data_IF_887342721096
#
_entry.id   IF_887342721096
#
_cell.length_a   1.000
_cell.length_b   1.000
_cell.length_c   1.000
_cell.angle_alpha   90.00
_cell.angle_beta   90.00
_cell.angle_gamma   90.00
#
_symmetry.space_group_name_H-M   'P 1'
#
loop_
_entity.id
_entity.type
_entity.pdbx_description
1 polymer ?
#
# COMPACT_ATOMS: atom_id res chain seq x y z
N UNK A 1 7.22 15.98 32.79
CA UNK A 1 8.70 15.82 32.13
C UNK A 1 8.12 15.56 30.65
N UNK A 2 8.75 15.72 29.46
CA UNK A 2 7.69 15.28 27.99
C UNK A 2 8.80 14.57 27.87
N UNK A 3 8.71 13.55 26.69
CA UNK A 3 8.79 12.63 26.11
C UNK A 3 9.08 12.36 24.47
N UNK A 4 10.25 12.02 24.02
CA UNK A 4 9.85 11.34 23.06
C UNK A 4 10.16 9.96 22.39
N UNK A 5 9.71 9.31 21.38
CA UNK A 5 9.21 8.12 20.94
C UNK A 5 10.74 8.00 19.98
N UNK A 6 11.25 7.11 20.16
CA UNK A 6 12.66 6.62 19.17
C UNK A 6 11.87 4.95 18.62
N UNK A 7 11.74 5.04 17.05
CA UNK A 7 11.15 3.95 16.64
C UNK A 7 12.31 3.51 15.45
N UNK A 8 12.50 2.45 15.19
CA UNK A 8 13.00 1.66 14.43
C UNK A 8 12.53 0.31 13.44
N UNK A 9 12.08 0.20 12.72
CA UNK A 9 11.55 -1.05 11.64
C UNK A 9 12.28 -2.21 11.42
N UNK A 10 12.34 -3.11 11.16
CA UNK A 10 13.02 -4.52 10.44
C UNK A 10 11.93 -4.94 10.06
N UNK A 11 12.00 -4.81 9.07
CA UNK A 11 10.72 -4.98 7.62
C UNK A 11 11.66 -6.76 6.60
N UNK A 12 10.29 -7.42 6.94
CA UNK A 12 10.64 -8.78 5.97
C UNK A 12 9.84 -8.83 4.64
N UNK A 13 10.51 -9.40 3.78
CA UNK A 13 9.96 -9.06 2.41
C UNK A 13 9.99 -10.64 1.87
N UNK A 14 8.99 -11.29 1.39
CA UNK A 14 9.51 -12.41 0.65
C UNK A 14 9.61 -12.19 -0.66
N UNK A 15 10.31 -12.85 -1.91
CA UNK A 15 10.25 -12.18 -3.17
C UNK A 15 10.12 -12.80 -3.73
N UNK A 16 9.92 -12.02 -4.69
CA UNK A 16 8.57 -12.82 -6.14
C UNK A 16 9.38 -13.76 -6.85
N UNK A 17 10.23 -14.80 -6.36
CA UNK A 17 10.91 -15.80 -7.64
C UNK A 17 9.96 -16.69 -7.57
N UNK A 18 10.09 -17.26 -9.02
CA UNK A 18 9.43 -18.69 -8.89
C UNK A 18 10.04 -19.88 -8.18
N UNK A 19 11.34 -19.80 -7.62
CA UNK A 19 11.87 -20.96 -6.71
C UNK A 19 12.20 -20.81 -5.93
N UNK A 20 12.45 -20.95 -4.85
CA UNK A 20 13.69 -21.39 -2.97
C UNK A 20 14.19 -20.79 -3.56
N UNK A 21 15.11 -20.19 -2.21
CA UNK A 21 16.69 -19.02 -2.22
C UNK A 21 17.71 -20.60 -2.59
N UNK A 22 17.61 -21.78 -2.57
CA UNK A 22 18.42 -22.86 -2.39
C UNK A 22 18.29 -24.07 -3.33
N UNK A 23 17.06 -24.37 -3.65
CA UNK A 23 16.69 -25.53 -4.65
C UNK A 23 15.44 -25.08 -5.75
N UNK A 24 14.94 -26.16 -6.23
CA UNK A 24 13.85 -25.65 -7.49
C UNK A 24 12.42 -25.81 -7.09
N UNK A 25 12.28 -26.07 -5.42
CA UNK A 25 11.44 -26.34 -5.32
C UNK A 25 10.03 -24.50 -5.64
N UNK A 26 8.82 -24.77 -5.93
CA UNK A 26 8.22 -23.51 -5.93
C UNK A 26 8.06 -22.89 -5.16
N UNK A 27 7.87 -21.73 -5.20
CA UNK A 27 8.04 -20.42 -4.06
C UNK A 27 6.39 -19.59 -4.43
N UNK A 28 5.33 -20.60 -3.58
CA UNK A 28 3.90 -20.28 -3.96
C UNK A 28 3.64 -20.81 -2.39
N UNK A 29 2.66 -19.53 -2.25
CA UNK A 29 1.65 -19.22 -0.94
C UNK A 29 0.46 -20.09 -1.24
N UNK A 30 0.08 -21.15 -0.46
CA UNK A 30 -0.76 -22.22 -0.46
C UNK A 30 -0.36 -23.56 -0.88
N UNK A 31 -0.75 -24.32 -1.35
CA UNK A 31 -0.54 -25.82 -1.65
C UNK A 31 -0.92 -26.54 -0.22
N UNK A 32 -0.76 -27.88 -0.09
CA UNK A 32 -0.93 -29.07 0.24
C UNK A 32 0.31 -28.95 1.70
N UNK A 33 -0.01 -29.01 2.59
CA UNK A 33 0.92 -29.56 3.57
C UNK A 33 2.08 -30.14 3.59
N UNK A 34 3.82 -29.57 3.54
CA UNK A 34 4.77 -30.14 2.78
C UNK A 34 5.02 -31.00 1.79
N UNK A 35 4.05 -30.14 1.07
CA UNK A 35 4.38 -30.89 -0.90
C UNK A 35 5.34 -29.63 -1.54
N UNK A 36 5.67 -28.61 -0.99
CA UNK A 36 6.91 -27.59 -1.83
C UNK A 36 7.84 -27.61 -0.95
N UNK A 37 8.35 -28.91 -0.50
CA UNK A 37 9.66 -28.97 0.36
C UNK A 37 10.30 -29.91 -0.30
N UNK A 38 11.34 -30.09 -0.43
CA UNK A 38 12.56 -31.47 -1.04
C UNK A 38 13.90 -31.47 -0.28
N UNK A 39 14.56 -32.29 -0.27
CA UNK A 39 15.77 -33.03 0.86
C UNK A 39 16.73 -31.58 1.07
N UNK A 40 16.74 -30.48 0.20
CA UNK A 40 17.59 -29.66 0.18
C UNK A 40 16.72 -28.65 1.43
N UNK A 41 16.19 -28.24 1.07
CA UNK A 41 15.07 -26.98 2.30
C UNK A 41 14.66 -27.68 3.27
N UNK A 42 14.62 -29.06 3.33
CA UNK A 42 14.13 -29.55 4.89
C UNK A 42 15.93 -30.14 5.60
N UNK A 43 17.02 -29.43 4.77
CA UNK A 43 18.39 -29.85 5.75
C UNK A 43 18.64 -31.25 5.54
N UNK A 44 18.73 -31.78 4.61
CA UNK A 44 18.89 -33.75 5.08
C UNK A 44 20.31 -33.72 4.91
N UNK A 45 21.02 -34.50 5.29
CA UNK A 45 22.17 -35.18 5.38
C UNK A 45 22.78 -35.03 3.36
N UNK A 46 23.46 -34.38 3.44
CA UNK A 46 24.62 -34.69 2.39
C UNK A 46 23.78 -34.24 0.43
N UNK A 47 23.14 -32.80 0.78
CA UNK A 47 22.69 -32.27 0.45
C UNK A 47 23.18 -30.43 0.43
N UNK A 48 23.36 -30.21 -1.02
CA UNK A 48 24.38 -29.03 -1.08
C UNK A 48 23.28 -27.81 -1.54
N UNK A 49 23.17 -26.23 -1.22
CA UNK A 49 22.35 -25.44 -1.58
C UNK A 49 23.46 -25.01 -3.02
N UNK A 50 22.23 -24.03 -3.75
CA UNK A 50 22.47 -23.45 -4.86
C UNK A 50 22.37 -22.09 -4.40
N UNK A 51 22.89 -20.71 -4.54
CA UNK A 51 21.89 -19.51 -4.81
C UNK A 51 21.24 -19.43 -5.65
N UNK A 52 19.98 -19.02 -5.82
CA UNK A 52 19.53 -18.55 -6.52
C UNK A 52 19.69 -17.33 -7.00
N UNK A 53 20.13 -16.94 -8.51
CA UNK A 53 20.80 -15.43 -9.07
C UNK A 53 19.94 -14.49 -9.17
N UNK A 54 18.67 -14.87 -8.94
CA UNK A 54 17.40 -13.99 -9.48
C UNK A 54 17.03 -13.38 -7.92
N UNK A 55 17.07 -13.83 -6.65
CA UNK A 55 16.77 -13.45 -5.59
C UNK A 55 18.10 -12.78 -5.20
N UNK A 56 19.38 -12.62 -5.88
CA UNK A 56 20.82 -11.40 -5.71
C UNK A 56 19.99 -10.55 -6.49
N UNK A 57 19.52 -10.69 -7.63
CA UNK A 57 18.71 -9.73 -8.65
C UNK A 57 17.68 -8.73 -7.80
N UNK A 58 17.12 -10.09 -7.19
CA UNK A 58 15.96 -8.81 -6.33
C UNK A 58 16.66 -7.96 -5.24
N UNK A 59 17.07 -8.69 -4.24
CA UNK A 59 17.84 -7.72 -2.88
C UNK A 59 18.62 -6.36 -3.72
N UNK A 60 19.41 -6.62 -4.93
CA UNK A 60 20.30 -5.54 -5.80
C UNK A 60 18.97 -4.52 -5.90
N UNK A 61 17.93 -4.72 -6.59
CA UNK A 61 16.79 -4.10 -6.99
C UNK A 61 16.29 -2.84 -6.04
N UNK A 62 15.60 -4.30 -4.80
CA UNK A 62 15.46 -3.46 -3.79
C UNK A 62 16.47 -2.35 -3.15
N UNK A 63 17.91 -2.54 -3.25
CA UNK A 63 18.78 -1.71 -2.63
C UNK A 63 18.60 -0.54 -3.38
N UNK A 64 18.90 -0.81 -4.87
CA UNK A 64 19.28 0.08 -5.58
C UNK A 64 17.59 1.31 -5.43
N UNK A 65 16.23 0.86 -5.42
CA UNK A 65 15.32 1.63 -5.33
C UNK A 65 15.14 2.30 -3.96
N UNK A 66 15.74 1.96 -3.14
CA UNK A 66 15.94 2.81 -1.19
C UNK A 66 17.28 3.31 -1.54
N UNK A 67 17.44 4.01 -2.57
CA UNK A 67 19.22 4.47 -2.54
C UNK A 67 20.34 4.28 -1.46
N UNK A 68 20.78 2.52 -1.46
CA UNK A 68 21.64 1.57 -1.02
C UNK A 68 22.88 1.66 -1.52
N UNK A 69 24.41 1.36 -1.02
CA UNK A 69 25.06 0.91 -1.51
C UNK A 69 25.07 -0.66 -1.95
N UNK A 70 25.65 -1.46 -2.87
CA UNK A 70 25.61 -2.67 -3.17
C UNK A 70 27.03 -2.79 -3.18
N UNK A 71 26.64 -3.92 -1.78
CA UNK A 71 28.34 -4.77 -1.45
C UNK A 71 28.88 -5.81 -2.94
N UNK A 72 30.18 -5.38 -3.35
CA UNK A 72 30.60 -6.02 -4.59
C UNK A 72 31.14 -7.89 -4.22
N UNK A 73 31.51 -7.47 -2.83
CA UNK A 73 32.00 -9.20 -2.41
C UNK A 73 31.36 -9.43 -1.12
N UNK A 74 30.23 -10.27 -1.32
CA UNK A 74 29.34 -10.79 -0.05
C UNK A 74 29.70 -11.88 0.05
N UNK A 75 28.80 -13.04 1.33
CA UNK A 75 28.80 -14.16 1.94
C UNK A 75 27.54 -14.39 2.46
N UNK A 76 27.29 -16.09 2.37
CA UNK A 76 26.29 -16.06 3.39
C UNK A 76 26.76 -16.70 4.74
N UNK A 77 25.89 -16.41 5.82
CA UNK A 77 26.16 -17.16 6.81
C UNK A 77 25.19 -17.77 7.98
N UNK A 78 26.00 -18.43 8.46
CA UNK A 78 24.74 -19.10 9.21
C UNK A 78 24.53 -18.60 10.37
N UNK A 79 23.18 -18.42 10.79
CA UNK A 79 22.88 -18.09 12.15
C UNK A 79 22.08 -19.14 12.57
N UNK A 80 22.72 -19.77 14.26
CA UNK A 80 22.38 -20.92 14.38
C UNK A 80 21.60 -21.04 16.02
N UNK A 81 20.26 -21.65 15.67
CA UNK A 81 19.35 -21.54 16.58
C UNK A 81 18.78 -22.66 16.32
N UNK A 82 18.38 -23.38 17.69
CA UNK A 82 17.30 -24.57 17.65
C UNK A 82 15.39 -24.00 17.84
N UNK A 83 14.74 -24.43 16.23
CA UNK A 83 13.31 -24.19 16.59
C UNK A 83 12.64 -25.21 15.90
N UNK A 84 11.75 -25.96 16.12
CA UNK A 84 10.95 -27.12 15.06
C UNK A 84 10.52 -26.73 13.56
N UNK A 85 10.53 -25.38 13.52
CA UNK A 85 10.42 -24.77 12.12
C UNK A 85 11.79 -24.42 11.04
N UNK A 86 12.79 -24.77 11.76
CA UNK A 86 14.12 -24.74 11.37
C UNK A 86 14.41 -25.98 11.01
N UNK A 87 14.40 -26.91 10.36
CA UNK A 87 15.14 -28.27 9.86
C UNK A 87 16.70 -28.59 10.14
N UNK A 88 17.20 -27.04 9.24
CA UNK A 88 18.50 -27.37 9.62
C UNK A 88 19.91 -26.64 10.77
N UNK A 89 18.66 -26.37 11.74
CA UNK A 89 19.02 -26.16 13.22
C UNK A 89 19.92 -24.68 13.35
N UNK A 90 19.60 -24.38 11.45
CA UNK A 90 20.11 -22.91 11.80
C UNK A 90 19.64 -22.33 10.16
N UNK A 91 19.48 -20.60 10.47
CA UNK A 91 18.90 -20.32 9.57
C UNK A 91 20.17 -19.49 8.40
N UNK A 92 20.12 -19.56 7.45
CA UNK A 92 20.74 -18.93 6.23
C UNK A 92 20.64 -17.24 6.08
N UNK A 93 21.55 -16.80 6.19
CA UNK A 93 21.62 -14.88 6.17
C UNK A 93 22.83 -14.46 6.35
N UNK A 94 23.15 -12.66 6.03
CA UNK A 94 23.67 -12.48 6.32
C UNK A 94 24.51 -11.35 7.60
N UNK A 95 25.97 -11.74 7.81
CA UNK A 95 25.79 -10.96 9.55
C UNK A 95 26.76 -9.57 9.40
N UNK A 96 27.91 -9.51 8.58
CA UNK A 96 28.87 -8.86 8.75
C UNK A 96 29.10 -7.92 7.16
N UNK A 97 28.36 -8.78 6.29
CA UNK A 97 28.48 -8.58 4.92
C UNK A 97 27.37 -8.19 4.02
N UNK A 98 26.42 -7.56 4.65
CA UNK A 98 24.84 -7.44 4.11
C UNK A 98 25.27 -7.58 2.30
N UNK A 99 24.37 -7.44 1.61
CA UNK A 99 24.29 -7.36 0.41
C UNK A 99 24.02 -5.78 0.05
N UNK A 100 23.31 -5.32 0.89
CA UNK A 100 22.87 -3.51 0.93
C UNK A 100 23.41 -2.67 2.04
N UNK A 101 23.54 -1.70 1.67
CA UNK A 101 23.94 -0.85 3.43
C UNK A 101 24.10 0.80 3.20
N UNK A 102 23.76 1.45 4.07
CA UNK A 102 23.58 2.86 3.98
C UNK A 102 22.84 3.30 2.81
N UNK A 103 21.32 3.18 3.04
CA UNK A 103 20.23 3.82 2.26
C UNK A 103 18.68 4.59 2.64
N UNK A 104 18.07 4.99 1.98
CA UNK A 104 17.15 6.08 2.45
C UNK A 104 15.66 5.80 2.00
N UNK A 105 14.21 5.55 2.18
CA UNK A 105 13.17 6.46 2.07
C UNK A 105 13.06 7.33 2.63
N UNK A 106 12.02 8.42 1.49
CA UNK A 106 11.69 9.61 1.92
C UNK A 106 10.26 9.62 2.67
N UNK A 107 9.89 9.96 3.06
CA UNK A 107 8.45 10.28 3.44
C UNK A 107 8.03 11.36 3.97
N UNK A 108 6.75 11.75 3.66
CA UNK A 108 5.88 12.95 3.85
C UNK A 108 4.49 12.80 4.27
N UNK A 109 4.28 13.78 5.72
CA UNK A 109 3.46 13.93 6.62
C UNK A 109 3.10 15.28 6.53
N UNK A 110 1.92 15.67 6.18
CA UNK A 110 0.96 17.12 5.87
C UNK A 110 2.14 18.02 5.72
N UNK A 111 2.62 17.59 4.37
CA UNK A 111 3.77 18.55 3.65
C UNK A 111 5.30 18.54 4.36
N UNK A 112 5.36 18.10 5.25
CA UNK A 112 6.88 17.97 6.24
C UNK A 112 7.47 16.52 5.18
N UNK A 113 8.39 17.10 4.97
CA UNK A 113 9.54 15.88 3.96
C UNK A 113 10.28 15.50 5.46
N UNK A 114 10.90 14.14 5.59
CA UNK A 114 11.98 13.70 6.39
C UNK A 114 11.95 12.40 5.88
N UNK A 115 13.43 12.12 5.90
CA UNK A 115 14.27 10.99 5.58
C UNK A 115 14.09 10.28 6.45
N UNK A 116 13.97 8.92 6.21
CA UNK A 116 14.67 7.69 7.24
C UNK A 116 15.66 7.20 6.81
N UNK A 117 16.54 6.45 7.05
CA UNK A 117 18.06 6.10 7.17
C UNK A 117 17.65 4.47 6.92
N UNK A 118 18.47 3.31 5.74
CA UNK A 118 18.09 2.52 6.00
C UNK A 118 19.70 2.18 6.94
N UNK A 119 19.84 1.20 7.30
CA UNK A 119 21.07 0.69 7.78
C UNK A 119 21.59 -0.36 6.63
N UNK A 120 20.96 -1.51 6.74
CA UNK A 120 21.22 -2.68 5.58
C UNK A 120 19.68 -3.32 5.04
N UNK A 121 20.15 -4.01 4.15
CA UNK A 121 19.09 -4.80 3.20
C UNK A 121 19.90 -6.25 3.37
N UNK A 122 19.34 -7.55 3.49
CA UNK A 122 20.06 -8.44 3.91
C UNK A 122 19.12 -9.52 3.14
N UNK A 123 19.97 -10.55 2.41
CA UNK A 123 19.45 -12.11 1.95
C UNK A 123 19.30 -12.71 2.85
N UNK A 124 18.15 -13.44 2.80
CA UNK A 124 17.98 -14.87 4.27
C UNK A 124 16.63 -15.72 4.15
N UNK A 125 16.56 -16.88 4.21
CA UNK A 125 15.64 -17.55 4.20
C UNK A 125 14.83 -18.02 5.12
N UNK A 126 13.23 -18.03 4.85
CA UNK A 126 12.69 -18.03 5.68
C UNK A 126 12.18 -19.66 6.30
N UNK A 127 11.66 -19.83 7.77
CA UNK A 127 11.54 -20.35 8.31
C UNK A 127 10.08 -21.47 8.04
N UNK A 128 9.93 -22.82 8.46
CA UNK A 128 8.47 -23.05 8.53
C UNK A 128 7.49 -22.74 9.15
N UNK A 129 6.36 -23.15 8.96
CA UNK A 129 5.47 -22.50 9.75
C UNK A 129 4.83 -24.00 11.08
N UNK A 130 4.41 -23.07 12.32
CA UNK A 130 3.79 -24.03 13.21
C UNK A 130 2.74 -23.56 13.16
N UNK A 131 1.81 -24.46 13.73
CA UNK A 131 0.75 -24.73 14.17
C UNK A 131 0.47 -25.34 15.53
N UNK A 132 0.53 -24.37 16.52
CA UNK A 132 0.28 -24.69 17.86
C UNK A 132 -1.29 -25.45 17.78
N UNK A 133 -1.59 -26.50 18.94
CA UNK A 133 -3.45 -26.55 18.96
C UNK A 133 -3.61 -26.89 18.37
N UNK A 134 -3.48 -27.73 16.81
CA UNK A 134 -4.15 -28.27 15.98
C UNK A 134 -4.30 -29.94 16.45
N UNK A 135 -3.75 -30.16 17.16
CA UNK A 135 -3.70 -31.42 18.31
C UNK A 135 -3.82 -30.96 19.20
N UNK A 136 -4.40 -31.83 20.18
CA UNK A 136 -3.99 -31.60 21.91
C UNK A 136 -2.33 -31.95 21.85
N UNK A 137 -1.91 -30.85 22.41
CA UNK A 137 -0.50 -31.63 23.15
C UNK A 137 0.36 -31.61 22.31
N UNK A 138 -0.03 -31.19 20.95
CA UNK A 138 1.27 -31.60 19.58
C UNK A 138 1.61 -30.02 19.17
N UNK A 139 2.56 -29.54 18.66
CA UNK A 139 2.40 -28.73 17.53
C UNK A 139 2.67 -29.32 15.94
N UNK A 140 2.15 -29.07 14.85
CA UNK A 140 2.61 -29.39 13.96
C UNK A 140 3.22 -28.95 12.77
N UNK A 141 4.38 -29.26 12.30
CA UNK A 141 5.13 -28.26 11.62
C UNK A 141 4.96 -28.31 9.70
N UNK A 142 4.77 -27.14 8.88
CA UNK A 142 4.88 -26.91 7.58
C UNK A 142 6.25 -26.72 7.07
N UNK A 143 6.71 -27.38 6.50
CA UNK A 143 7.95 -27.07 6.10
C UNK A 143 7.90 -26.19 4.61
N UNK A 144 6.79 -26.06 3.82
CA UNK A 144 6.06 -25.41 2.60
C UNK A 144 7.08 -23.85 2.26
N UNK A 145 7.35 -23.16 3.83
CA UNK A 145 7.74 -22.10 3.72
C UNK A 145 9.20 -21.89 3.72
N UNK A 146 9.69 -23.29 4.33
CA UNK A 146 11.28 -23.26 4.97
C UNK A 146 12.02 -22.92 3.15
N UNK A 147 12.87 -21.94 2.96
CA UNK A 147 13.91 -21.41 2.26
C UNK A 147 13.38 -20.55 1.14
N UNK A 148 11.84 -20.26 1.38
CA UNK A 148 11.29 -18.99 0.66
C UNK A 148 12.34 -17.63 0.82
N UNK A 149 12.39 -17.05 -0.35
CA UNK A 149 13.37 -15.61 -0.37
C UNK A 149 13.27 -15.17 0.59
N UNK A 150 13.66 -14.41 1.22
CA UNK A 150 13.53 -13.07 1.67
C UNK A 150 14.63 -11.82 1.91
N UNK A 151 14.45 -10.60 1.86
CA UNK A 151 15.23 -9.96 2.48
C UNK A 151 14.61 -8.89 3.78
N UNK A 152 15.60 -8.88 4.71
CA UNK A 152 15.45 -7.91 6.16
C UNK A 152 15.83 -6.50 5.70
N UNK A 153 14.96 -5.43 5.75
CA UNK A 153 15.12 -4.47 5.47
C UNK A 153 15.24 -3.65 6.70
N UNK A 154 16.61 -3.35 7.93
CA UNK A 154 16.78 -2.59 8.95
C UNK A 154 16.39 -1.27 8.54
N UNK A 155 16.18 -0.44 8.86
CA UNK A 155 15.76 1.31 9.11
C UNK A 155 16.81 1.93 10.07
N UNK A 156 17.31 2.91 9.93
CA UNK A 156 17.87 3.61 11.02
C UNK A 156 16.34 4.05 12.34
N UNK A 157 16.88 4.17 13.43
CA UNK A 157 15.96 4.59 14.35
C UNK A 157 15.47 6.16 14.58
N UNK A 158 15.26 6.51 13.29
CA UNK A 158 14.87 7.82 13.00
C UNK A 158 13.53 8.53 12.64
N UNK A 159 12.19 7.55 13.06
CA UNK A 159 10.94 7.67 12.97
C UNK A 159 10.36 8.62 14.68
N UNK A 160 9.99 8.97 14.77
CA UNK A 160 9.40 9.95 16.32
C UNK A 160 7.72 9.29 16.39
N UNK A 161 6.81 9.06 15.07
CA UNK A 161 5.57 9.05 15.91
C UNK A 161 5.32 7.79 14.78
N UNK A 162 3.90 7.42 15.45
CA UNK A 162 3.19 6.00 14.70
C UNK A 162 3.06 6.51 13.41
N UNK A 163 2.62 7.74 12.92
CA UNK A 163 2.45 8.10 11.45
C UNK A 163 3.40 8.18 10.66
N UNK A 164 4.89 8.42 11.35
CA UNK A 164 5.74 8.27 10.28
C UNK A 164 6.23 7.11 10.14
N UNK A 165 5.96 5.91 11.09
CA UNK A 165 6.65 4.61 10.90
C UNK A 165 5.32 4.18 9.85
N UNK A 166 4.22 4.58 10.01
CA UNK A 166 3.23 3.88 9.25
C UNK A 166 3.55 4.70 7.40
N UNK A 167 4.16 6.10 7.57
CA UNK A 167 4.80 6.19 6.15
C UNK A 167 5.70 5.67 5.68
N UNK A 168 6.48 5.49 5.87
CA UNK A 168 7.74 4.37 5.89
C UNK A 168 7.45 2.85 5.37
N UNK A 169 6.29 2.41 5.95
CA UNK A 169 6.11 1.09 5.68
C UNK A 169 5.03 1.34 4.30
N UNK A 170 4.28 1.85 4.28
CA UNK A 170 3.59 1.73 2.91
C UNK A 170 4.45 2.50 2.03
N UNK A 171 5.45 3.90 1.99
CA UNK A 171 6.27 3.90 1.15
C UNK A 171 7.43 2.93 0.48
N UNK A 172 7.62 2.37 1.84
CA UNK A 172 8.28 1.03 1.27
C UNK A 172 7.55 -0.08 0.83
N UNK A 173 6.66 -0.40 1.00
CA UNK A 173 5.46 -1.56 0.25
C UNK A 173 5.68 -1.17 -1.14
N UNK A 174 5.24 0.19 -1.49
CA UNK A 174 4.88 0.89 -2.82
C UNK A 174 6.07 0.77 -3.66
N UNK A 175 7.39 0.95 -3.45
CA UNK A 175 8.46 0.79 -4.12
C UNK A 175 8.97 -0.78 -3.96
N UNK A 176 8.83 -1.86 -2.87
CA UNK A 176 8.57 -2.92 -3.97
C UNK A 176 8.19 -3.49 -4.62
N UNK A 177 6.53 -3.19 -4.37
CA UNK A 177 5.36 -3.79 -5.56
C UNK A 177 5.67 -3.36 -6.66
N UNK A 178 6.27 -1.51 -6.83
CA UNK A 178 6.43 -1.12 -8.45
C UNK A 178 7.47 -1.64 -8.98
N UNK A 179 8.59 -2.08 -8.04
CA UNK A 179 9.96 -3.04 -8.46
C UNK A 179 9.51 -4.66 -8.80
N UNK A 180 8.48 -5.09 -8.45
CA UNK A 180 8.32 -6.44 -8.72
C UNK A 180 8.58 -7.12 -7.69
N UNK A 181 9.46 -6.67 -6.98
CA UNK A 181 10.53 -7.15 -5.98
C UNK A 181 9.79 -8.07 -4.83
N UNK A 182 8.42 -7.77 -4.79
CA UNK A 182 7.25 -8.87 -3.79
C UNK A 182 6.16 -8.16 -3.89
N UNK A 183 5.08 -8.71 -3.36
CA UNK A 183 3.81 -8.82 -3.57
C UNK A 183 3.25 -8.12 -2.33
N UNK A 184 3.96 -8.19 -0.96
CA UNK A 184 4.07 -7.48 -0.04
C UNK A 184 2.20 -7.70 0.71
N UNK A 185 2.22 -8.89 0.22
CA UNK A 185 1.25 -8.87 1.05
C UNK A 185 1.00 -9.05 2.67
N UNK A 186 0.76 -8.33 3.86
CA UNK A 186 0.95 -9.06 5.08
C UNK A 186 -0.30 -9.89 5.54
N UNK A 187 -1.02 -10.16 4.82
CA UNK A 187 -2.11 -11.21 4.93
C UNK A 187 -1.86 -12.49 4.72
N UNK A 188 -0.92 -12.76 3.61
CA UNK A 188 -0.35 -13.97 3.10
C UNK A 188 1.05 -13.81 4.13
N UNK A 189 1.61 -13.09 4.90
CA UNK A 189 2.98 -13.41 5.45
C UNK A 189 4.23 -12.89 4.99
N UNK A 190 3.94 -11.94 3.13
CA UNK A 190 4.96 -12.13 2.01
C UNK A 190 5.20 -10.44 2.97
N UNK A 191 4.44 -9.77 3.28
CA UNK A 191 5.59 -8.56 4.18
C UNK A 191 5.40 -8.75 6.12
N UNK A 192 6.42 -8.64 6.43
CA UNK A 192 6.40 -8.21 7.96
C UNK A 192 6.79 -7.23 8.52
N UNK A 193 6.86 -7.34 9.47
CA UNK A 193 7.42 -5.91 10.49
C UNK A 193 7.72 -6.04 11.52
N UNK A 194 9.29 -6.26 12.16
CA UNK A 194 8.93 -6.17 13.54
C UNK A 194 9.38 -4.21 14.12
N UNK A 195 9.15 -3.93 15.74
CA UNK A 195 9.26 -2.75 15.58
C UNK A 195 9.85 -2.58 16.77
N UNK A 196 11.16 -2.35 16.31
CA UNK A 196 11.72 -1.53 17.89
C UNK A 196 11.19 -0.29 18.39
N UNK A 197 10.68 0.04 19.65
CA UNK A 197 10.26 1.22 20.44
C UNK A 197 10.84 1.39 21.59
N UNK A 198 11.51 2.70 21.65
CA UNK A 198 12.12 3.24 23.07
C UNK A 198 11.70 4.80 23.20
N UNK A 199 11.66 5.09 24.90
CA UNK A 199 11.69 6.00 24.46
C UNK A 199 12.44 7.34 25.76
N UNK A 200 12.26 8.51 25.44
CA UNK A 200 13.51 9.27 26.43
C UNK A 200 13.16 10.98 26.59
N UNK A 201 13.29 11.14 27.54
CA UNK A 201 12.78 12.64 27.77
C UNK A 201 13.20 13.34 26.61
N UNK A 202 12.45 14.35 26.40
CA UNK A 202 12.92 15.75 25.09
C UNK A 202 14.30 16.23 25.42
N UNK A 203 15.34 16.12 24.33
CA UNK A 203 16.61 16.73 24.85
C UNK A 203 17.50 16.32 25.31
N UNK A 204 17.27 14.70 25.67
CA UNK A 204 18.41 13.72 26.23
C UNK A 204 18.94 13.26 24.73
N UNK A 205 20.35 12.63 24.91
CA UNK A 205 20.89 12.22 23.40
C UNK A 205 20.83 10.95 22.93
N UNK A 206 20.96 9.91 25.01
CA UNK A 206 20.85 8.42 24.21
C UNK A 206 19.61 8.12 24.45
N UNK A 207 19.86 7.18 23.72
CA UNK A 207 18.48 6.46 23.36
C UNK A 207 17.90 5.57 24.56
N UNK A 208 16.66 5.55 24.93
CA UNK A 208 16.19 4.65 26.28
C UNK A 208 16.40 3.25 25.83
N UNK A 209 16.01 2.77 26.53
CA UNK A 209 15.59 1.03 26.49
C UNK A 209 14.94 0.06 25.51
N UNK A 210 15.56 -0.48 24.57
CA UNK A 210 14.44 -0.75 23.59
C UNK A 210 13.38 -2.12 23.90
N UNK A 211 12.91 -1.76 23.09
CA UNK A 211 11.48 -2.99 23.20
C UNK A 211 10.95 -3.66 21.77
N UNK A 212 11.48 -5.27 21.56
CA UNK A 212 10.74 -5.32 19.99
C UNK A 212 9.22 -5.76 20.32
N UNK A 213 9.00 -5.22 19.63
CA UNK A 213 7.40 -5.69 19.13
C UNK A 213 7.18 -6.68 17.59
N UNK A 214 6.37 -7.81 18.18
CA UNK A 214 6.52 -8.41 17.20
C UNK A 214 4.56 -8.90 17.09
N UNK A 215 4.63 -9.78 15.77
CA UNK A 215 2.95 -9.98 15.47
C UNK A 215 2.37 -9.39 15.20
N UNK A 216 2.86 -8.09 14.48
CA UNK A 216 2.17 -7.30 13.74
C UNK A 216 1.71 -7.39 11.98
N UNK A 217 0.31 -7.53 12.26
CA UNK A 217 -0.19 -8.21 10.77
C UNK A 217 -0.79 -7.20 10.03
N UNK A 218 -0.82 -5.60 10.76
CA UNK A 218 -1.05 -4.67 9.45
C UNK A 218 -0.35 -3.96 9.91
N UNK A 219 -0.59 -2.37 9.08
CA UNK A 219 -0.01 -1.43 9.34
C UNK A 219 -1.03 -0.10 10.18
N UNK A 220 -2.13 -0.35 10.15
CA UNK A 220 -2.72 -0.16 11.28
C UNK A 220 -2.40 -0.61 13.18
N UNK A 221 -2.77 -1.68 12.73
CA UNK A 221 -1.77 -2.53 13.70
C UNK A 221 -0.54 -2.31 14.39
N UNK A 222 0.12 -1.57 13.63
CA UNK A 222 2.19 -0.90 13.76
C UNK A 222 1.63 0.04 14.21
N UNK A 223 0.75 0.76 14.11
CA UNK A 223 0.58 2.27 14.62
C UNK A 223 -0.05 2.24 16.05
N UNK A 224 -1.43 1.36 16.52
CA UNK A 224 -1.70 0.90 17.79
C UNK A 224 -0.41 0.09 18.65
N UNK A 225 0.30 -0.64 18.12
CA UNK A 225 1.10 -1.17 18.68
C UNK A 225 2.34 -0.05 19.18
N UNK A 226 2.68 0.80 18.57
CA UNK A 226 3.83 1.90 18.60
C UNK A 226 3.39 3.18 19.64
N UNK A 227 1.81 3.03 19.40
CA UNK A 227 1.15 4.11 20.61
C UNK A 227 1.02 3.73 21.83
N UNK A 228 0.81 2.28 21.99
CA UNK A 228 0.41 1.69 23.41
C UNK A 228 1.88 1.20 23.92
N UNK A 229 2.97 0.95 23.04
CA UNK A 229 4.28 0.31 24.02
C UNK A 229 4.71 2.07 24.37
N UNK A 230 4.75 2.91 23.43
CA UNK A 230 5.60 4.17 23.97
C UNK A 230 4.40 4.82 25.36
N UNK A 231 3.11 4.89 24.71
CA UNK A 231 2.58 4.73 26.38
C UNK A 231 2.61 4.51 27.59
N UNK A 232 2.91 2.86 27.20
CA UNK A 232 3.33 1.70 28.58
C UNK A 232 5.02 2.64 28.73
N UNK A 233 5.74 2.55 27.98
CA UNK A 233 6.98 2.59 28.55
C UNK A 233 6.91 4.21 29.55
N UNK A 234 6.67 5.23 29.00
CA UNK A 234 6.25 6.15 29.73
C UNK A 234 5.68 6.69 31.38
N UNK A 235 4.61 5.71 31.26
CA UNK A 235 3.69 5.57 32.63
C UNK A 235 4.76 4.65 33.49
N UNK A 236 5.26 3.21 32.92
CA UNK A 236 6.36 2.95 33.70
C UNK A 236 7.88 3.87 34.35
N UNK A 237 8.31 4.75 33.54
CA UNK A 237 9.23 5.42 33.80
C UNK A 237 8.73 6.27 34.42
N UNK A 238 7.38 6.92 34.63
CA UNK A 238 6.93 8.27 35.32
C UNK A 238 6.62 7.42 36.77
N UNK A 239 6.18 6.07 37.03
CA UNK A 239 6.20 5.46 37.97
C UNK A 239 7.17 4.81 39.02
N UNK A 240 8.44 5.09 38.53
CA UNK A 240 9.98 5.21 38.84
C UNK A 240 10.55 3.56 38.38
N UNK A 241 9.60 2.77 37.64
CA UNK A 241 10.31 1.75 36.87
C UNK A 241 11.44 2.01 35.87
N UNK A 242 12.42 0.98 35.95
CA UNK A 242 13.17 0.55 34.81
C UNK A 242 12.30 -0.02 33.67
N UNK A 243 12.31 0.46 32.46
CA UNK A 243 12.10 -0.37 31.40
C UNK A 243 13.38 -1.21 31.27
N UNK A 244 12.50 -2.61 30.88
CA UNK A 244 13.54 -4.23 30.37
C UNK A 244 13.84 -3.90 28.75
N UNK A 245 14.50 -4.44 28.67
CA UNK A 245 15.20 -4.68 27.49
C UNK A 245 14.39 -6.20 26.65
N UNK A 246 13.13 -6.29 26.19
CA UNK A 246 12.56 -7.51 26.12
C UNK A 246 12.12 -7.54 24.58
N UNK A 247 11.36 -8.50 23.97
CA UNK A 247 10.58 -8.95 22.80
C UNK A 247 8.76 -8.80 23.93
N UNK A 248 8.34 -8.54 22.90
CA UNK A 248 6.81 -8.56 23.50
C UNK A 248 5.98 -9.22 22.40
N UNK A 249 4.79 -10.07 22.06
CA UNK A 249 3.95 -9.99 21.18
C UNK A 249 2.99 -8.59 21.23
N UNK A 250 2.69 -8.17 20.19
CA UNK A 250 0.89 -7.28 20.03
C UNK A 250 0.18 -7.94 20.03
N UNK A 251 -1.44 -8.28 20.52
CA UNK A 251 -2.54 -9.05 20.37
C UNK A 251 -3.36 -7.84 20.20
N UNK A 252 -3.59 -7.65 18.83
CA UNK A 252 -4.24 -7.11 18.17
C UNK A 252 -5.85 -6.70 18.49
N UNK A 253 -6.27 -7.86 18.95
CA UNK A 253 -7.82 -7.85 19.35
C UNK A 253 -7.75 -7.43 20.70
N UNK A 254 -7.09 -7.50 22.01
CA UNK A 254 -7.43 -6.82 22.96
C UNK A 254 -6.36 -5.92 23.57
N UNK A 255 -5.36 -5.41 22.00
CA UNK A 255 -4.74 -3.59 21.78
C UNK A 255 -4.06 -3.88 23.01
N UNK A 256 -2.96 -4.91 23.48
CA UNK A 256 -2.70 -4.84 24.46
C UNK A 256 -0.99 -5.62 24.00
N UNK A 257 -0.09 -4.93 24.50
CA UNK A 257 1.46 -6.08 24.14
C UNK A 257 1.71 -7.21 25.51
N UNK A 258 2.33 -8.35 25.08
CA UNK A 258 2.14 -9.44 26.17
C UNK A 258 3.90 -9.80 25.91
N UNK A 259 4.67 -9.79 27.37
CA UNK A 259 5.73 -9.64 27.04
C UNK A 259 5.81 -11.37 26.74
N UNK A 260 7.43 -11.87 26.21
CA UNK A 260 7.35 -13.02 25.76
C UNK A 260 8.54 -13.57 26.29
N UNK A 261 9.64 -12.76 26.70
CA UNK A 261 11.46 -13.06 26.87
C UNK A 261 12.14 -11.94 27.05
N UNK A 262 13.15 -11.85 27.83
CA UNK A 262 13.76 -11.59 28.26
C UNK A 262 15.07 -11.46 27.53
N UNK A 263 15.75 -10.87 27.47
CA UNK A 263 17.63 -10.43 26.61
C UNK A 263 17.78 -10.97 27.23
N UNK A 264 18.01 -11.37 28.65
CA UNK A 264 18.58 -12.04 29.54
C UNK A 264 19.10 -13.75 28.66
N UNK A 265 17.95 -13.69 28.31
CA UNK A 265 17.80 -15.03 27.39
C UNK A 265 17.93 -15.11 26.14
N UNK A 266 18.78 -14.09 25.38
CA UNK A 266 19.26 -13.88 24.35
C UNK A 266 20.20 -15.17 23.82
N UNK A 267 19.89 -15.51 22.85
CA UNK A 267 21.26 -16.53 21.62
C UNK A 267 22.12 -16.02 21.66
N UNK A 268 23.11 -16.09 21.85
CA UNK A 268 24.19 -16.19 20.97
C UNK A 268 24.32 -16.93 19.70
N UNK A 269 23.88 -16.40 18.66
CA UNK A 269 23.59 -17.13 17.24
C UNK A 269 25.08 -17.94 16.90
N UNK A 270 26.32 -17.22 17.34
CA UNK A 270 27.42 -18.02 16.77
C UNK A 270 27.84 -17.81 15.27
N UNK A 271 27.30 -17.02 14.91
CA UNK A 271 27.37 -16.62 13.33
C UNK A 271 29.02 -17.27 12.64
N UNK A 272 28.90 -17.71 11.39
CA UNK A 272 30.17 -18.35 10.44
C UNK A 272 29.77 -18.49 9.47
N UNK A 273 30.61 -17.86 8.03
CA UNK A 273 30.68 -17.79 6.88
C UNK A 273 30.15 -19.57 6.74
N UNK A 274 28.89 -19.70 5.99
CA UNK A 274 27.58 -20.53 5.13
C UNK A 274 29.28 -21.60 4.31
N UNK A 275 29.25 -22.82 4.67
CA UNK A 275 30.84 -23.28 3.67
C UNK A 275 30.18 -24.05 2.64
N UNK A 276 29.14 -24.25 2.31
CA UNK A 276 28.60 -24.95 1.21
C UNK A 276 27.85 -23.65 0.18
N UNK A 277 27.94 -22.67 0.47
CA UNK A 277 27.59 -21.37 -0.55
C UNK A 277 29.27 -20.72 -1.00
N UNK A 278 29.11 -20.67 -2.11
CA UNK A 278 30.03 -19.42 -2.85
C UNK A 278 30.02 -18.13 -2.61
N UNK A 279 31.25 -17.39 -2.20
CA UNK A 279 30.99 -16.12 -2.46
C UNK A 279 29.99 -15.25 -3.46
N UNK A 280 29.25 -14.39 -2.83
CA UNK A 280 28.35 -13.47 -4.05
C UNK A 280 29.60 -12.46 -4.47
N UNK A 281 29.75 -12.69 -5.41
CA UNK A 281 30.08 -11.67 -6.59
C UNK A 281 29.35 -10.66 -7.50
N UNK A 282 29.37 -9.47 -7.39
CA UNK A 282 28.55 -8.47 -8.07
C UNK A 282 29.44 -7.32 -8.68
N UNK A 283 29.38 -7.50 -9.94
CA UNK A 283 30.15 -6.60 -10.24
C UNK A 283 29.34 -5.09 -10.82
N UNK A 284 29.96 -4.29 -11.67
CA UNK A 284 29.33 -3.03 -12.11
C UNK A 284 28.44 -3.11 -13.46
N UNK A 285 28.65 -4.01 -14.00
CA UNK A 285 28.03 -4.60 -15.23
C UNK A 285 26.36 -5.03 -14.72
N UNK A 286 26.92 -5.86 -13.17
CA UNK A 286 25.23 -6.51 -12.74
C UNK A 286 24.70 -5.46 -12.51
N UNK A 287 25.71 -4.50 -11.67
CA UNK A 287 24.30 -3.44 -10.99
C UNK A 287 23.94 -2.67 -11.78
N UNK A 288 24.06 -2.09 -13.26
CA UNK A 288 23.85 -1.29 -13.96
C UNK A 288 22.76 -1.94 -14.89
N UNK A 289 22.74 -2.93 -15.24
CA UNK A 289 21.64 -3.85 -15.58
C UNK A 289 20.75 -4.00 -14.72
N UNK A 290 20.81 -3.92 -13.53
CA UNK A 290 19.45 -4.13 -12.13
C UNK A 290 19.19 -2.68 -12.37
N UNK A 291 20.02 -1.39 -12.60
CA UNK A 291 19.78 -0.03 -12.26
C UNK A 291 18.75 0.19 -13.66
N UNK A 292 19.00 -0.48 -14.90
CA UNK A 292 18.19 0.10 -16.09
C UNK A 292 16.79 -0.52 -16.52
N UNK A 293 16.63 -1.50 -15.01
CA UNK A 293 15.35 -2.31 -14.63
C UNK A 293 14.27 -1.88 -13.78
N UNK A 294 14.97 -0.57 -13.26
CA UNK A 294 14.17 -0.18 -12.25
C UNK A 294 12.87 0.77 -13.06
N UNK A 295 11.85 0.70 -12.43
CA UNK A 295 10.75 0.91 -13.24
C UNK A 295 10.47 2.76 -12.46
N UNK A 296 10.01 3.49 -13.09
CA UNK A 296 9.59 4.89 -12.65
C UNK A 296 8.99 4.43 -11.29
N UNK A 297 9.53 5.10 -10.07
CA UNK A 297 9.40 4.70 -8.66
C UNK A 297 8.19 5.89 -8.44
N UNK A 298 7.24 5.28 -7.45
CA UNK A 298 6.09 5.99 -6.75
C UNK A 298 6.45 7.62 -7.02
N UNK A 299 7.77 7.78 -6.15
CA UNK A 299 7.73 9.67 -5.81
C UNK A 299 8.15 10.16 -7.09
N UNK A 300 8.71 9.45 -7.72
CA UNK A 300 8.95 10.29 -9.89
C UNK A 300 7.72 10.55 -10.15
N UNK A 301 6.88 9.23 -9.90
CA UNK A 301 5.71 9.30 -10.70
C UNK A 301 4.53 10.11 -10.20
N UNK A 302 4.63 10.19 -8.95
CA UNK A 302 3.58 11.16 -7.83
C UNK A 302 4.44 12.64 -8.72
N UNK A 303 5.04 12.76 -8.92
CA UNK A 303 5.61 14.32 -9.26
C UNK A 303 5.17 14.57 -10.67
N UNK A 304 5.31 13.51 -11.26
CA UNK A 304 5.20 13.61 -13.02
C UNK A 304 3.40 14.10 -13.06
N UNK A 305 2.47 13.42 -12.12
CA UNK A 305 1.39 13.26 -12.42
C UNK A 305 0.65 14.84 -11.75
N UNK A 306 1.32 15.23 -10.42
CA UNK A 306 1.57 16.78 -10.21
C UNK A 306 1.52 17.84 -11.47
N UNK A 307 2.48 17.66 -11.79
CA UNK A 307 3.03 18.74 -13.29
C UNK A 307 2.44 18.85 -14.66
N UNK A 308 2.30 17.45 -14.98
CA UNK A 308 2.02 16.53 -15.89
C UNK A 308 0.36 16.44 -16.60
N UNK A 309 0.18 15.43 -14.68
CA UNK A 309 -1.53 15.49 -14.87
C UNK A 309 -2.27 16.39 -14.19
N UNK A 310 -1.92 17.44 -13.68
CA UNK A 310 -2.63 18.44 -13.14
C UNK A 310 -3.36 18.08 -11.87
N UNK A 311 -3.22 16.58 -11.05
CA UNK A 311 -3.59 16.40 -9.93
C UNK A 311 -2.70 17.44 -8.25
N UNK A 312 -3.82 17.39 -7.84
CA UNK A 312 -2.85 17.62 -6.38
C UNK A 312 -2.50 17.27 -5.93
N UNK A 313 -1.49 17.18 -4.89
CA UNK A 313 -0.59 16.47 -4.08
C UNK A 313 -1.07 15.28 -3.23
N UNK A 314 -2.11 16.03 -2.79
CA UNK A 314 -3.15 14.81 -2.30
C UNK A 314 -3.30 13.36 -3.17
N UNK A 315 -3.89 13.91 -4.38
CA UNK A 315 -4.37 13.09 -5.23
C UNK A 315 -3.47 11.98 -5.72
N UNK A 316 -2.50 12.66 -6.29
CA UNK A 316 -1.07 11.73 -6.85
C UNK A 316 -0.49 10.60 -5.68
N UNK A 317 -0.33 11.42 -4.46
CA UNK A 317 -0.22 10.36 -3.01
C UNK A 317 -0.98 9.45 -3.05
N UNK A 318 -1.97 9.34 -3.06
CA UNK A 318 -3.19 8.23 -3.30
C UNK A 318 -3.27 7.38 -3.78
N UNK A 319 -2.63 7.62 -5.52
CA UNK A 319 -2.74 6.76 -6.81
C UNK A 319 -1.39 6.35 -6.63
N UNK A 320 -0.17 7.00 -5.89
CA UNK A 320 0.65 6.65 -6.33
C UNK A 320 1.06 5.00 -5.25
N UNK A 321 0.59 4.83 -4.17
CA UNK A 321 0.42 4.14 -3.15
C UNK A 321 0.16 2.85 -4.00
N UNK A 322 -0.42 2.39 -4.92
CA UNK A 322 -0.80 1.36 -6.06
C UNK A 322 -0.15 1.25 -7.01
N UNK A 323 0.50 0.77 -7.49
CA UNK A 323 0.93 0.35 -8.97
C UNK A 323 -0.36 0.13 -9.79
N UNK A 324 -1.25 -0.90 -9.45
CA UNK A 324 -2.28 -0.58 -10.14
C UNK A 324 -3.23 0.15 -10.46
N UNK A 325 -3.43 1.24 -9.64
CA UNK A 325 -4.45 2.15 -9.93
C UNK A 325 -3.25 3.44 -10.90
N UNK A 326 -2.23 3.43 -10.53
CA UNK A 326 -1.06 4.50 -10.87
C UNK A 326 -1.49 3.92 -12.54
N UNK A 327 -1.07 2.57 -12.99
CA UNK A 327 -0.73 2.17 -14.28
C UNK A 327 -2.37 2.62 -15.03
N UNK A 328 -3.77 2.18 -14.47
CA UNK A 328 -4.78 2.35 -14.33
C UNK A 328 -4.94 4.17 -15.16
N UNK A 329 -4.07 4.75 -14.55
CA UNK A 329 -4.26 6.37 -14.55
C UNK A 329 -3.70 6.68 -15.47
N UNK A 330 -2.03 6.18 -16.00
CA UNK A 330 -1.62 6.10 -17.06
C UNK A 330 -2.31 5.63 -18.38
N UNK A 331 -2.72 4.69 -18.28
CA UNK A 331 -3.32 3.84 -19.80
C UNK A 331 -4.61 5.50 -19.57
N UNK A 332 -5.18 5.28 -18.77
CA UNK A 332 -6.31 6.50 -19.16
C UNK A 332 -5.49 8.03 -19.75
N UNK A 333 -4.96 8.33 -19.34
CA UNK A 333 -4.05 9.65 -19.50
C UNK A 333 -3.46 9.08 -21.05
N UNK A 334 -3.10 8.48 -21.23
CA UNK A 334 -2.57 7.78 -22.87
C UNK A 334 -3.96 7.93 -23.75
N UNK A 335 -4.91 7.45 -23.44
CA UNK A 335 -6.22 7.23 -24.01
C UNK A 335 -6.64 8.79 -24.25
N UNK A 336 -6.06 10.23 -23.72
CA UNK A 336 -6.72 10.98 -24.00
C UNK A 336 -7.32 11.56 -22.63
N UNK A 337 -7.52 11.20 -21.75
CA UNK A 337 -8.18 11.59 -20.36
C UNK A 337 -7.20 12.82 -19.62
N UNK A 338 -8.15 13.67 -19.38
CA UNK A 338 -7.33 14.74 -18.47
C UNK A 338 -6.74 13.68 -16.98
N UNK A 339 -5.75 13.80 -16.27
CA UNK A 339 -5.09 13.10 -15.43
C UNK A 339 -6.24 13.84 -14.06
N UNK A 340 -6.64 14.75 -13.97
CA UNK A 340 -7.05 15.22 -12.60
C UNK A 340 -8.83 14.66 -13.04
N UNK A 341 -9.28 14.25 -14.14
CA UNK A 341 -10.73 14.42 -14.40
C UNK A 341 -10.80 12.53 -14.16
N UNK A 342 -9.55 12.11 -14.38
CA UNK A 342 -9.45 10.62 -14.32
C UNK A 342 -9.53 10.14 -12.79
N UNK A 343 -8.35 10.89 -12.24
CA UNK A 343 -7.89 10.87 -10.84
C UNK A 343 -8.99 10.75 -10.06
N UNK A 344 -10.03 11.98 -10.09
CA UNK A 344 -11.11 11.95 -9.63
C UNK A 344 -12.08 10.83 -9.95
N UNK A 345 -12.57 10.07 -10.91
CA UNK A 345 -13.29 8.71 -10.80
C UNK A 345 -12.37 7.37 -10.23
N UNK A 346 -11.58 8.16 -10.23
CA UNK A 346 -10.38 6.55 -9.73
C UNK A 346 -10.81 6.20 -8.41
N UNK A 347 -10.51 7.25 -7.60
CA UNK A 347 -10.40 7.35 -6.05
C UNK A 347 -11.62 7.46 -5.70
N UNK A 348 -12.87 7.97 -6.31
CA UNK A 348 -13.96 8.04 -5.66
C UNK A 348 -14.84 7.10 -5.91
N UNK A 349 -15.16 6.68 -6.97
CA UNK A 349 -16.54 5.60 -7.39
C UNK A 349 -15.60 4.23 -7.65
N UNK A 350 -14.01 4.21 -8.48
CA UNK A 350 -13.59 2.80 -8.83
C UNK A 350 -13.26 2.23 -7.62
N UNK A 351 -12.69 3.06 -6.56
CA UNK A 351 -12.22 2.59 -5.46
C UNK A 351 -12.98 2.50 -4.19
N UNK A 352 -14.41 3.25 -4.41
CA UNK A 352 -15.91 2.77 -3.21
C UNK A 352 -15.66 1.06 -3.99
N UNK A 353 -15.97 0.75 -5.14
CA UNK A 353 -16.68 -0.08 -5.85
C UNK A 353 -15.96 -1.33 -5.88
N UNK A 354 -15.07 -1.26 -5.50
CA UNK A 354 -13.34 -2.16 -5.23
C UNK A 354 -13.50 -2.58 -3.77
N UNK A 355 -13.81 -1.33 -2.66
CA UNK A 355 -13.99 -1.91 -1.55
C UNK A 355 -15.24 -2.57 -0.97
N UNK A 356 -16.71 -1.79 -1.32
CA UNK A 356 -17.76 -2.63 -1.42
C UNK A 356 -17.66 -4.20 -1.77
N UNK A 357 -17.00 -4.53 -3.02
CA UNK A 357 -16.87 -5.76 -3.75
C UNK A 357 -15.57 -6.23 -2.97
N UNK A 358 -15.17 -6.23 -2.27
CA UNK A 358 -13.67 -6.94 -1.48
C UNK A 358 -12.69 -7.08 -2.66
N UNK A 359 -12.36 -6.23 -3.45
CA UNK A 359 -11.51 -6.23 -4.54
C UNK A 359 -10.34 -5.53 -4.55
N UNK A 360 -9.54 -5.90 -5.04
CA UNK A 360 -8.14 -5.61 -4.68
C UNK A 360 -7.81 -4.83 -6.30
N UNK A 361 -7.21 -3.46 -6.19
CA UNK A 361 -6.91 -2.46 -7.34
C UNK A 361 -6.41 -3.16 -8.67
N UNK A 362 -5.92 -4.66 -8.83
CA UNK A 362 -5.24 -5.41 -9.56
C UNK A 362 -6.64 -5.64 -10.23
N UNK A 363 -7.73 -5.79 -9.75
CA UNK A 363 -8.97 -6.65 -10.37
C UNK A 363 -9.94 -5.52 -11.03
N UNK A 364 -9.56 -4.47 -10.68
CA UNK A 364 -10.37 -3.14 -11.24
C UNK A 364 -11.11 -3.53 -13.21
N UNK A 365 -12.54 -3.87 -12.87
CA UNK A 365 -13.13 -4.94 -14.08
C UNK A 365 -13.56 -3.84 -15.13
N UNK A 366 -13.28 -2.58 -15.26
CA UNK A 366 -13.86 -1.50 -15.83
C UNK A 366 -12.78 -1.41 -16.77
N UNK A 367 -12.58 -1.43 -18.18
CA UNK A 367 -11.62 -1.05 -19.37
C UNK A 367 -11.45 0.25 -19.26
N UNK A 368 -10.26 1.27 -19.34
CA UNK A 368 -9.77 1.90 -18.92
C UNK A 368 -10.09 3.38 -20.04
N UNK A 369 -10.35 2.53 -21.43
CA UNK A 369 -11.55 2.97 -22.63
C UNK A 369 -12.41 3.13 -22.20
N UNK A 370 -13.02 2.32 -21.67
CA UNK A 370 -14.74 2.82 -21.42
C UNK A 370 -14.57 4.19 -19.88
N UNK A 371 -14.03 3.84 -19.36
CA UNK A 371 -14.06 5.22 -18.23
C UNK A 371 -13.42 6.48 -19.18
N UNK A 372 -12.60 6.33 -19.90
CA UNK A 372 -12.16 7.29 -20.70
C UNK A 372 -13.04 8.31 -21.67
N UNK A 373 -13.80 7.10 -22.39
CA UNK A 373 -15.19 7.59 -23.11
C UNK A 373 -16.13 7.66 -22.21
N UNK A 374 -16.69 7.42 -21.41
CA UNK A 374 -17.53 8.01 -20.06
C UNK A 374 -17.22 9.31 -19.61
N UNK A 375 -15.93 10.05 -19.49
CA UNK A 375 -15.86 10.71 -18.53
C UNK A 375 -15.82 12.06 -20.06
N UNK A 376 -15.44 11.70 -21.43
CA UNK A 376 -15.88 12.82 -22.72
C UNK A 376 -17.30 12.48 -22.91
N UNK A 377 -18.22 11.80 -22.84
CA UNK A 377 -19.58 11.92 -22.72
C UNK A 377 -19.76 12.73 -21.50
N UNK A 378 -19.51 12.49 -20.98
CA UNK A 378 -19.49 13.63 -19.58
C UNK A 378 -19.33 15.28 -20.10
N UNK A 379 -18.03 15.58 -20.21
CA UNK A 379 -17.15 16.62 -20.36
C UNK A 379 -18.62 16.81 -21.70
N UNK A 380 -18.88 16.58 -22.62
CA UNK A 380 -19.67 16.88 -23.60
C UNK A 380 -20.95 16.93 -23.39
N UNK A 381 -21.44 16.96 -21.98
CA UNK A 381 -22.77 17.65 -21.72
C UNK A 381 -23.81 16.78 -21.89
N UNK A 382 -23.25 15.18 -22.60
CA UNK A 382 -24.44 14.77 -22.95
C UNK A 382 -25.07 13.59 -21.88
N UNK A 383 -24.55 13.44 -20.65
CA UNK A 383 -25.12 13.46 -19.23
C UNK A 383 -24.74 13.62 -18.45
N UNK A 384 -25.14 13.88 -17.09
CA UNK A 384 -24.31 14.30 -15.52
C UNK A 384 -23.47 13.50 -15.32
N UNK A 385 -22.86 14.19 -14.12
CA UNK A 385 -21.63 13.30 -12.99
C UNK A 385 -22.79 12.11 -12.59
N UNK A 386 -24.00 12.72 -11.91
CA UNK A 386 -24.49 12.02 -10.97
C UNK A 386 -25.10 10.15 -12.24
N UNK A 387 -25.38 10.81 -13.26
CA UNK A 387 -25.76 9.42 -14.51
C UNK A 387 -24.57 8.92 -14.93
N UNK A 388 -23.38 9.55 -14.72
CA UNK A 388 -22.07 8.92 -14.87
C UNK A 388 -21.80 7.94 -13.73
N UNK A 389 -22.08 8.75 -12.56
CA UNK A 389 -22.08 7.48 -11.60
C UNK A 389 -22.76 5.94 -11.61
N UNK A 390 -24.54 5.92 -12.10
CA UNK A 390 -25.04 4.95 -12.32
C UNK A 390 -24.46 3.92 -13.82
N UNK A 391 -23.67 4.77 -14.40
CA UNK A 391 -22.70 3.89 -15.62
C UNK A 391 -22.02 3.38 -15.34
N UNK A 392 -20.71 4.26 -13.91
CA UNK A 392 -19.91 3.04 -13.51
C UNK A 392 -20.47 2.08 -12.86
N UNK A 393 -21.52 2.37 -12.31
CA UNK A 393 -21.76 1.13 -11.31
C UNK A 393 -22.24 0.16 -12.40
N UNK A 394 -22.80 0.33 -13.45
CA UNK A 394 -22.59 -0.98 -14.35
C UNK A 394 -21.93 -1.66 -14.89
N UNK A 395 -20.82 -0.82 -15.18
CA UNK A 395 -19.37 -0.91 -15.92
C UNK A 395 -18.96 -1.61 -14.97
N UNK A 396 -18.76 -1.77 -13.87
CA UNK A 396 -18.15 -2.53 -13.17
C UNK A 396 -19.04 -3.72 -12.70
N UNK A 397 -19.89 -4.11 -12.80
CA UNK A 397 -20.59 -5.34 -13.18
C UNK A 397 -20.88 -6.18 -14.36
N UNK A 398 -21.11 -5.08 -15.88
CA UNK A 398 -20.80 -5.93 -16.98
C UNK A 398 -20.13 -4.70 -17.91
N UNK A 399 -19.05 -4.81 -18.29
CA UNK A 399 -18.21 -3.82 -18.74
C UNK A 399 -18.45 -4.03 -20.26
N UNK A 400 -19.79 -3.62 -20.59
CA UNK A 400 -20.53 -3.16 -22.11
C UNK A 400 -19.99 -1.72 -22.53
N UNK A 401 -20.21 -1.05 -23.40
CA UNK A 401 -19.36 0.29 -23.97
C UNK A 401 -20.42 1.20 -23.47
N UNK A 402 -19.86 2.13 -22.60
CA UNK A 402 -21.06 3.21 -22.02
C UNK A 402 -21.59 3.67 -22.79
N UNK A 403 -22.07 4.04 -23.65
CA UNK A 403 -22.85 4.78 -24.92
C UNK A 403 -23.97 3.63 -25.07
N UNK A 404 -24.06 2.40 -24.92
CA UNK A 404 -24.96 1.65 -24.79
C UNK A 404 -25.86 1.35 -23.62
N UNK A 405 -25.08 1.16 -22.37
CA UNK A 405 -25.58 1.62 -21.40
C UNK A 405 -26.39 2.70 -20.83
N UNK A 406 -26.09 3.57 -21.77
CA UNK A 406 -26.79 5.22 -21.67
C UNK A 406 -27.92 4.99 -22.22
N UNK A 407 -28.12 4.48 -23.36
CA UNK A 407 -29.19 4.35 -24.41
C UNK A 407 -30.13 3.21 -23.96
N UNK A 408 -28.94 1.98 -23.46
CA UNK A 408 -30.17 0.84 -22.54
C UNK A 408 -31.48 1.93 -21.56
N UNK A 409 -30.46 2.80 -20.68
CA UNK A 409 -30.95 3.13 -19.50
C UNK A 409 -31.73 4.44 -19.37
N UNK A 410 -31.71 5.46 -20.93
CA UNK A 410 -32.36 6.27 -21.26
C UNK A 410 -31.53 7.16 -19.84
N UNK A 411 -30.39 7.43 -20.06
CA UNK A 411 -29.82 8.65 -19.42
C UNK A 411 -29.34 9.92 -20.67
N UNK A 412 -29.99 9.89 -21.25
CA UNK A 412 -29.30 11.16 -22.06
C UNK A 412 -29.69 12.15 -21.84
N UNK A 413 -29.39 13.29 -21.58
CA UNK A 413 -29.82 14.74 -21.16
C UNK A 413 -30.73 15.17 -22.00
N UNK A 414 -31.65 15.82 -22.25
CA UNK A 414 -32.38 16.70 -23.24
C UNK A 414 -31.65 18.52 -22.54
N UNK A 415 -30.92 18.49 -23.85
CA UNK A 415 -30.23 19.44 -23.96
C UNK A 415 -31.04 20.41 -24.88
N UNK A 416 -32.22 20.25 -25.75
CA UNK A 416 -33.12 20.78 -26.73
C UNK A 416 -33.56 22.24 -25.59
N UNK A 417 -32.74 23.20 -25.86
CA UNK A 417 -33.83 24.16 -25.37
C UNK A 417 -35.01 25.14 -25.28
N UNK A 418 -35.46 24.63 -26.55
CA UNK A 418 -36.67 25.09 -27.10
C UNK A 418 -38.10 23.69 -26.17
N UNK A 419 -37.29 22.40 -25.99
CA UNK A 419 -38.15 21.89 -25.21
C UNK A 419 -37.92 21.90 -23.83
N UNK A 420 -36.98 22.32 -23.50
CA UNK A 420 -36.92 22.45 -22.04
C UNK A 420 -37.53 24.06 -21.48
N UNK A 421 -37.69 25.09 -22.29
CA UNK A 421 -38.11 26.38 -22.14
C UNK A 421 -39.26 26.02 -21.69
N UNK A 422 -40.12 25.36 -22.38
CA UNK A 422 -42.01 25.18 -22.42
C UNK A 422 -42.26 24.35 -21.04
N UNK A 423 -41.34 23.58 -20.41
CA UNK A 423 -40.88 22.84 -19.17
C UNK A 423 -40.79 23.72 -18.32
N UNK A 424 -39.73 24.91 -18.27
CA UNK A 424 -39.58 25.68 -17.24
C UNK A 424 -40.37 26.54 -17.31
N UNK A 425 -41.13 27.59 -18.33
CA UNK A 425 -42.50 28.23 -18.77
C UNK A 425 -43.38 27.53 -17.44
N UNK A 426 -44.21 25.75 -17.99
CA UNK A 426 -45.23 25.74 -16.94
C UNK A 426 -44.56 25.63 -15.52
N UNK A 427 -43.51 25.17 -15.30
CA UNK A 427 -43.31 25.04 -14.06
C UNK A 427 -43.25 26.39 -13.15
N UNK A 428 -42.51 27.64 -14.19
CA UNK A 428 -42.74 28.70 -13.15
C UNK A 428 -44.10 29.01 -13.05
N UNK A 429 -45.27 29.12 -14.18
CA UNK A 429 -46.35 29.54 -14.24
C UNK A 429 -47.44 28.90 -12.55
N UNK A 430 -46.98 27.67 -12.57
CA UNK A 430 -47.54 26.76 -11.23
C UNK A 430 -46.78 27.41 -9.74
N UNK A 431 -46.13 28.63 -9.95
CA UNK A 431 -45.21 28.09 -8.93
C UNK A 431 -45.09 29.84 -8.61
N UNK A 432 -46.31 30.84 -8.47
CA UNK A 432 -45.83 32.61 -8.54
C UNK A 432 -45.40 32.75 -7.34
N UNK A 433 -45.32 31.89 -6.33
CA UNK A 433 -44.97 32.58 -5.18
C UNK A 433 -43.40 32.15 -5.14
N UNK A 434 -42.64 31.40 -6.08
CA UNK A 434 -41.28 31.66 -6.32
C UNK A 434 -40.79 32.45 -6.97
N UNK A 435 -41.68 33.36 -7.76
CA UNK A 435 -41.62 34.28 -8.92
C UNK A 435 -41.45 35.65 -8.19
N UNK A 436 -42.53 35.80 -6.89
CA UNK A 436 -42.41 36.63 -6.06
C UNK A 436 -41.17 37.04 -5.16
N UNK A 437 -40.81 35.74 -4.31
CA UNK A 437 -39.49 35.60 -3.98
C UNK A 437 -38.18 35.82 -4.44
N UNK A 438 -37.91 35.31 -5.90
CA UNK A 438 -37.17 35.95 -6.43
C UNK A 438 -37.06 37.42 -6.74
N UNK A 439 -38.20 38.02 -7.54
CA UNK A 439 -38.20 39.38 -7.62
C UNK A 439 -38.24 40.14 -6.17
N UNK A 440 -38.65 39.84 -5.29
CA UNK A 440 -38.39 40.25 -3.59
C UNK A 440 -36.32 39.90 -3.08
N UNK A 441 -36.14 39.59 -4.10
CA UNK A 441 -34.11 39.18 -3.93
C UNK A 441 -33.55 37.70 -3.35
N UNK A 442 -34.75 37.35 -3.05
CA UNK A 442 -34.22 36.01 -3.03
C UNK A 442 -33.49 34.49 -3.28
N UNK A 443 -32.61 34.56 -3.88
CA UNK A 443 -31.85 33.98 -4.93
C UNK A 443 -31.93 32.47 -4.67
N UNK A 444 -32.58 32.13 -3.59
CA UNK A 444 -33.15 30.77 -3.42
C UNK A 444 -33.74 30.76 -4.17
N UNK A 445 -34.97 30.62 -4.80
CA UNK A 445 -35.93 30.51 -5.08
C UNK A 445 -35.89 30.00 -6.88
N UNK A 446 -34.55 30.39 -7.47
CA UNK A 446 -33.71 29.54 -8.49
C UNK A 446 -33.91 28.48 -8.09
N UNK A 447 -32.89 27.98 -6.92
CA UNK A 447 -32.51 26.57 -6.50
C UNK A 447 -33.83 25.64 -6.44
N UNK A 448 -34.88 26.18 -6.35
CA UNK A 448 -36.05 25.10 -6.01
C UNK A 448 -36.74 25.41 -7.37
N UNK A 449 -36.97 26.31 -8.26
CA UNK A 449 -37.50 25.98 -9.74
C UNK A 449 -36.78 25.11 -9.98
N UNK A 450 -35.82 25.30 -10.57
CA UNK A 450 -34.55 24.14 -11.00
C UNK A 450 -34.65 23.05 -10.08
N UNK A 451 -35.19 22.69 -9.18
CA UNK A 451 -35.45 21.39 -8.55
C UNK A 451 -36.44 20.48 -9.11
N UNK A 452 -37.87 21.51 -9.44
CA UNK A 452 -39.13 20.81 -9.82
C UNK A 452 -38.85 21.13 -11.17
N UNK A 453 -38.19 21.80 -12.21
CA UNK A 453 -37.88 21.76 -13.53
C UNK A 453 -36.96 19.64 -13.47
N UNK A 454 -36.20 20.08 -12.60
CA UNK A 454 -35.46 18.71 -12.63
C UNK A 454 -36.26 17.18 -12.07
N UNK A 455 -37.84 17.49 -11.73
CA UNK A 455 -38.23 16.34 -11.16
C UNK A 455 -39.05 16.40 -12.58
N UNK A 456 -39.66 16.98 -13.16
CA UNK A 456 -40.73 17.12 -14.11
C UNK A 456 -39.78 16.42 -15.51
N UNK A 457 -38.83 16.39 -15.79
CA UNK A 457 -38.02 15.86 -16.52
C UNK A 457 -37.34 14.83 -16.30
N UNK A 458 -37.41 14.08 -15.29
CA UNK A 458 -36.87 13.01 -14.98
C UNK A 458 -35.91 12.84 -14.53
N UNK A 459 -34.76 13.95 -14.07
CA UNK A 459 -33.45 13.95 -14.08
C UNK A 459 -32.96 14.28 -15.02
N UNK A 460 -33.41 14.40 -16.40
CA UNK A 460 -32.52 14.52 -17.61
C UNK A 460 -32.64 15.57 -18.27
N UNK A 461 -33.11 17.03 -17.34
CA UNK A 461 -32.63 18.39 -18.08
C UNK A 461 -31.36 18.37 -17.76
N UNK A 462 -30.55 19.21 -18.38
CA UNK A 462 -29.22 19.85 -18.55
C UNK A 462 -29.55 21.01 -17.23
N UNK A 463 -28.88 21.12 -16.28
CA UNK A 463 -28.81 21.90 -15.11
C UNK A 463 -28.32 23.17 -15.68
N UNK A 464 -27.42 23.37 -16.22
CA UNK A 464 -26.91 24.44 -17.08
C UNK A 464 -27.59 25.51 -17.68
N UNK A 465 -28.67 24.76 -18.69
CA UNK A 465 -29.27 24.63 -19.44
C UNK A 465 -30.54 25.56 -18.35
N UNK A 466 -30.93 24.59 -17.40
CA UNK A 466 -31.94 25.25 -17.05
C UNK A 466 -32.24 26.03 -15.97
N UNK A 467 -30.58 26.27 -15.54
CA UNK A 467 -30.48 27.58 -14.48
C UNK A 467 -30.53 28.82 -15.20
N UNK A 468 -29.72 28.54 -16.74
CA UNK A 468 -30.41 29.80 -17.68
C UNK A 468 -31.66 30.46 -17.79
N UNK A 469 -32.25 29.33 -18.34
CA UNK A 469 -33.57 29.62 -18.84
C UNK A 469 -34.58 30.14 -17.60
N UNK A 470 -34.33 29.25 -16.63
CA UNK A 470 -35.25 29.96 -15.50
C UNK A 470 -34.60 31.30 -15.05
N UNK A 471 -33.41 31.62 -14.89
CA UNK A 471 -33.12 33.06 -14.63
C UNK A 471 -33.70 34.04 -16.01
N UNK A 472 -33.56 33.51 -16.87
CA UNK A 472 -33.81 34.74 -18.28
C UNK A 472 -35.21 34.25 -18.52
N UNK A 473 -36.09 33.51 -17.94
CA UNK A 473 -37.83 33.99 -17.93
C UNK A 473 -38.14 34.11 -16.22
N UNK A 474 -37.40 34.85 -15.35
CA UNK A 474 -37.81 35.50 -14.24
C UNK A 474 -37.56 36.28 -14.52
N UNK A 475 -36.48 37.10 -15.30
CA UNK A 475 -35.69 38.28 -15.51
C UNK A 475 -37.02 39.01 -16.41
N UNK A 476 -37.76 38.09 -17.20
CA UNK A 476 -38.81 38.88 -18.17
C UNK A 476 -40.05 38.99 -17.62
N UNK A 477 -40.16 38.26 -16.86
CA UNK A 477 -41.36 38.55 -16.38
C UNK A 477 -41.61 39.74 -15.04
#
# INVERSE_FOLDING_TARGET
>A
MEFETIIGLEVHAELATDTKIYCSCANEFGGDTNTHCCPICTGMPGTLPVLNKKVVDYAIKAGLATNCSITKEGKQDRKNYFYPDLPKAYQTSQFDLPLCTGGYVDINIEGNKKRIGITRIHIEEDAGKLFHEAVAGNTLVDFNRCGVPLIEIVSEPDMRSSEEARAYLENLKAILEYTGVSDCKMQEGSLRCDINVSVRPVGQKEFGTRTEMKNVNSFSGAVRAIEYESQRQIDEILAGNKIIQETRRWDDANGVSIAMRSKEEAQDYRYFPEPDLVPIIVDDEWIERIRESIPELPAQRKERYINEGGLTEYDAGQITMSIHLADYLDKCMTLGAKGKSASNWILSDISRLLNENNMEPSQIPVPAEHLVKLISIIEKGTISNNQGKKVIEELFVNPKDPEIIIKEKGLVQISDESALLKIVVEIIDNNPQSVADYKGGKDKAIGFLVGQTMRATKGQGNPQILNKLIKEELDRR
#
